data_IF_187016979989
#
_entry.id   IF_187016979989
#
_cell.length_a   1.000
_cell.length_b   1.000
_cell.length_c   1.000
_cell.angle_alpha   90.00
_cell.angle_beta   90.00
_cell.angle_gamma   90.00
#
_symmetry.space_group_name_H-M   'P 1'
#
loop_
_entity.id
_entity.type
_entity.pdbx_description
1 polymer ?
#
# COMPACT_ATOMS: atom_id res chain seq x y z
N UNK A 1 19.06 -18.34 11.09
CA UNK A 1 19.33 -18.39 10.38
C UNK A 1 18.89 -17.03 9.39
N UNK A 2 20.35 -15.94 9.44
CA UNK A 2 20.00 -14.58 8.53
C UNK A 2 19.13 -14.95 7.37
N UNK A 3 17.94 -14.25 7.32
CA UNK A 3 17.61 -14.11 5.96
C UNK A 3 18.41 -12.89 4.87
N UNK A 4 18.74 -13.37 4.00
CA UNK A 4 19.17 -12.46 3.09
C UNK A 4 18.42 -11.68 2.46
N UNK A 5 18.60 -10.27 2.61
CA UNK A 5 18.63 -8.57 2.28
C UNK A 5 18.85 -8.95 0.55
N UNK A 6 17.92 -7.93 0.16
CA UNK A 6 18.04 -7.29 -1.32
C UNK A 6 18.31 -5.96 -0.84
N UNK A 7 19.24 -5.78 -2.52
CA UNK A 7 19.00 -4.22 -2.39
C UNK A 7 17.79 -3.52 -3.10
N UNK A 8 17.75 -2.15 -3.16
CA UNK A 8 16.75 -1.35 -3.80
C UNK A 8 17.10 0.12 -3.67
N UNK A 9 16.71 0.48 -5.45
CA UNK A 9 17.19 1.58 -5.58
C UNK A 9 15.77 2.46 -5.66
N UNK A 10 15.87 4.28 -5.93
CA UNK A 10 15.05 5.09 -5.96
C UNK A 10 15.28 4.70 -7.63
N UNK A 11 13.36 5.00 -8.14
CA UNK A 11 13.43 5.42 -9.30
C UNK A 11 12.38 6.25 -10.05
N UNK A 12 12.16 6.94 -10.61
CA UNK A 12 11.08 7.84 -10.91
C UNK A 12 10.53 7.49 -12.30
N UNK A 13 9.26 7.94 -12.37
CA UNK A 13 8.30 7.76 -13.52
C UNK A 13 7.25 8.45 -13.31
N UNK A 14 7.40 9.08 -14.60
CA UNK A 14 6.73 10.12 -15.06
C UNK A 14 5.09 9.37 -15.21
N UNK A 15 4.12 9.64 -14.93
CA UNK A 15 2.79 9.44 -15.17
C UNK A 15 2.28 10.47 -15.33
N UNK A 16 0.89 10.51 -16.09
CA UNK A 16 0.57 11.91 -16.63
C UNK A 16 0.54 13.30 -15.74
N UNK A 17 2.04 13.76 -16.59
CA UNK A 17 2.71 14.76 -15.80
C UNK A 17 3.35 14.60 -14.46
N UNK A 18 3.03 13.58 -13.95
CA UNK A 18 3.48 13.81 -12.34
C UNK A 18 4.81 12.65 -12.59
N UNK A 19 5.81 13.16 -11.35
CA UNK A 19 6.79 12.37 -10.97
C UNK A 19 6.24 11.54 -9.91
N UNK A 20 6.32 9.98 -10.07
CA UNK A 20 6.44 8.92 -9.26
C UNK A 20 7.34 8.47 -8.91
N UNK A 21 7.89 8.26 -7.89
CA UNK A 21 9.11 7.58 -6.90
C UNK A 21 8.83 6.03 -6.67
N UNK A 22 9.55 4.77 -6.70
CA UNK A 22 8.96 3.94 -6.43
C UNK A 22 10.69 3.18 -5.89
N UNK A 23 10.73 2.74 -4.68
CA UNK A 23 12.00 1.88 -4.79
C UNK A 23 11.78 0.56 -5.58
N UNK A 24 13.07 0.27 -5.90
CA UNK A 24 12.44 -1.14 -7.05
C UNK A 24 14.04 -2.03 -6.63
N UNK A 25 13.86 -3.41 -6.31
CA UNK A 25 14.73 -4.23 -6.20
C UNK A 25 15.78 -4.05 -7.54
N UNK A 26 17.14 -4.70 -7.33
CA UNK A 26 18.15 -4.85 -8.50
C UNK A 26 18.76 -5.78 -8.64
N UNK A 27 18.13 -7.25 -7.55
CA UNK A 27 19.09 -8.44 -7.59
C UNK A 27 18.84 -8.72 -9.36
N UNK A 28 19.90 -9.38 -9.45
CA UNK A 28 19.29 -9.91 -11.06
C UNK A 28 18.77 -11.20 -10.17
N UNK A 29 17.71 -11.33 -11.43
CA UNK A 29 16.87 -12.66 -11.12
C UNK A 29 16.51 -12.90 -12.60
N UNK A 30 16.18 -14.32 -12.43
CA UNK A 30 15.17 -14.87 -14.22
C UNK A 30 14.26 -14.23 -14.33
N UNK A 31 14.20 -13.73 -16.34
CA UNK A 31 12.79 -13.05 -17.00
C UNK A 31 11.64 -13.58 -16.12
N UNK A 32 11.56 -15.02 -15.79
CA UNK A 32 9.94 -15.22 -15.48
C UNK A 32 9.78 -15.30 -13.63
N UNK A 33 10.74 -14.32 -13.31
CA UNK A 33 10.78 -14.32 -11.55
C UNK A 33 9.03 -13.09 -11.42
N UNK A 34 8.31 -13.72 -10.08
CA UNK A 34 6.94 -12.92 -10.15
C UNK A 34 7.80 -11.75 -9.89
N UNK A 35 6.58 -10.97 -10.08
CA UNK A 35 6.58 -9.17 -9.89
C UNK A 35 5.77 -9.17 -9.20
N UNK A 36 6.36 -8.22 -7.80
CA UNK A 36 5.60 -8.07 -6.36
C UNK A 36 5.17 -6.31 -6.54
N UNK A 37 4.65 -5.51 -6.30
CA UNK A 37 4.14 -4.89 -6.11
C UNK A 37 3.50 -4.68 -4.70
N UNK A 38 4.32 -3.45 -3.87
CA UNK A 38 4.04 -3.47 -2.41
C UNK A 38 3.01 -1.77 -2.20
N UNK A 39 1.94 -2.16 -2.19
CA UNK A 39 1.35 -0.84 -1.89
C UNK A 39 1.17 -0.23 -0.53
N UNK A 40 1.68 0.31 -0.30
CA UNK A 40 1.88 2.02 1.11
C UNK A 40 0.61 2.05 1.63
N UNK A 41 0.57 2.24 3.07
CA UNK A 41 -0.95 2.56 4.06
C UNK A 41 -0.95 3.78 4.40
N UNK A 42 -2.08 4.05 5.10
CA UNK A 42 -2.42 5.69 5.06
C UNK A 42 -1.63 6.98 5.25
N UNK A 43 -0.97 7.36 4.58
CA UNK A 43 -0.37 8.86 4.79
C UNK A 43 1.18 8.10 4.71
N UNK A 44 1.27 7.44 4.88
CA UNK A 44 3.08 6.69 4.76
C UNK A 44 3.44 6.53 3.41
N UNK A 45 4.58 6.32 3.04
CA UNK A 45 5.37 6.32 1.83
C UNK A 45 5.87 4.57 1.44
N UNK A 46 6.62 4.45 0.52
CA UNK A 46 7.44 3.31 0.22
C UNK A 46 8.37 3.09 1.21
N UNK A 47 9.10 3.84 2.09
CA UNK A 47 9.93 3.72 3.01
C UNK A 47 9.52 2.67 3.92
N UNK A 48 7.97 2.72 4.24
CA UNK A 48 7.52 1.66 5.18
C UNK A 48 7.95 0.63 5.15
N UNK A 49 7.11 0.10 3.50
CA UNK A 49 7.67 -1.50 2.75
C UNK A 49 8.98 -1.72 2.74
N UNK A 50 10.25 -1.02 2.81
CA UNK A 50 11.15 -1.50 2.75
C UNK A 50 11.89 -2.68 3.28
N UNK A 51 11.32 -2.68 4.65
CA UNK A 51 11.81 -4.27 5.22
C UNK A 51 11.22 -5.28 4.63
N UNK A 52 10.11 -5.03 3.98
CA UNK A 52 9.28 -6.20 3.41
C UNK A 52 9.90 -6.50 2.29
N UNK A 53 10.24 -4.96 1.22
CA UNK A 53 10.63 -4.96 0.01
C UNK A 53 12.19 -5.84 0.18
N UNK A 54 13.02 -5.61 0.87
CA UNK A 54 14.55 -6.39 1.26
C UNK A 54 14.22 -7.85 1.26
N UNK A 55 13.61 -8.38 1.93
CA UNK A 55 12.96 -9.67 1.93
C UNK A 55 12.49 -10.27 0.74
N UNK A 56 11.89 -9.76 0.08
CA UNK A 56 11.16 -10.67 -1.00
C UNK A 56 12.25 -10.31 -2.56
N UNK A 57 13.12 -8.91 -2.66
CA UNK A 57 13.95 -8.57 -3.59
C UNK A 57 14.89 -10.18 -3.84
N UNK A 58 15.29 -10.98 -2.97
CA UNK A 58 16.00 -11.99 -3.10
C UNK A 58 15.02 -13.30 -4.34
N UNK A 59 14.10 -13.32 -4.28
CA UNK A 59 13.10 -13.95 -4.56
C UNK A 59 11.56 -13.37 -5.91
N UNK A 60 11.77 -11.97 -6.07
CA UNK A 60 11.18 -11.63 -6.57
C UNK A 60 11.80 -9.94 -7.09
N UNK A 61 11.08 -9.83 -8.03
CA UNK A 61 11.10 -8.49 -8.93
C UNK A 61 10.27 -7.56 -8.25
N UNK A 62 10.65 -6.53 -7.13
CA UNK A 62 9.82 -6.27 -6.12
C UNK A 62 9.72 -4.25 -6.58
N UNK A 63 8.66 -3.68 -6.63
CA UNK A 63 8.08 -2.34 -6.97
C UNK A 63 7.31 -1.54 -5.26
N UNK A 64 7.79 -0.68 -5.05
CA UNK A 64 7.00 -0.15 -3.57
C UNK A 64 6.84 1.27 -4.47
N UNK A 65 6.36 1.60 -4.86
CA UNK A 65 5.86 3.23 -5.56
C UNK A 65 5.71 4.10 -4.33
N UNK A 66 5.76 4.88 -4.17
CA UNK A 66 4.81 6.34 -3.71
C UNK A 66 3.54 6.53 -4.26
N UNK A 67 2.83 6.40 -3.93
CA UNK A 67 1.50 7.37 -4.32
C UNK A 67 1.71 8.22 -4.74
N UNK A 68 0.90 9.08 -5.59
CA UNK A 68 0.66 10.71 -5.81
C UNK A 68 0.11 11.48 -4.71
N UNK A 69 0.91 12.08 -3.70
CA UNK A 69 0.29 12.61 -2.98
C UNK A 69 1.59 12.79 -1.72
N UNK A 70 2.15 10.99 -1.84
CA UNK A 70 2.85 10.74 -0.70
C UNK A 70 4.29 10.72 -1.09
N UNK A 71 5.15 10.12 0.30
CA UNK A 71 6.79 10.33 -0.16
C UNK A 71 7.77 11.21 -0.75
N UNK A 72 7.82 10.68 -2.08
CA UNK A 72 9.00 11.34 -2.87
C UNK A 72 8.11 11.76 -4.26
N UNK A 73 7.22 11.64 -4.62
CA UNK A 73 6.38 11.64 -5.49
C UNK A 73 5.32 12.85 -5.38
N UNK A 74 5.35 13.86 -6.79
CA UNK A 74 4.70 15.11 -6.99
C UNK A 74 3.15 14.66 -6.10
N UNK A 75 2.81 15.76 -5.75
CA UNK A 75 1.39 15.99 -4.99
C UNK A 75 0.40 16.92 -6.02
N UNK A 76 -0.60 16.44 -6.36
CA UNK A 76 -1.39 17.12 -6.84
C UNK A 76 -2.22 18.31 -5.97
N UNK A 77 -2.45 19.06 -6.62
CA UNK A 77 -3.42 19.67 -6.20
C UNK A 77 -4.41 19.59 -4.55
N UNK A 78 -5.21 18.54 -5.22
CA UNK A 78 -6.26 17.82 -4.75
C UNK A 78 -5.77 16.75 -4.20
N UNK A 79 -6.57 15.79 -3.25
CA UNK A 79 -6.29 14.48 -3.12
C UNK A 79 -7.21 13.35 -4.02
N UNK A 80 -6.13 12.62 -4.51
CA UNK A 80 -6.66 11.98 -5.44
C UNK A 80 -8.25 10.74 -4.31
N UNK A 81 -9.10 10.38 -5.03
CA UNK A 81 -9.85 9.25 -4.50
C UNK A 81 -9.19 8.09 -5.05
N UNK A 82 -10.10 6.91 -4.10
CA UNK A 82 -9.20 5.77 -4.42
C UNK A 82 -9.48 4.65 -6.07
N UNK A 83 -10.62 5.15 -6.99
CA UNK A 83 -10.61 4.74 -8.13
C UNK A 83 -9.40 5.26 -8.74
N UNK A 84 -9.17 6.98 -8.60
CA UNK A 84 -7.97 7.28 -9.26
C UNK A 84 -6.57 7.57 -8.88
N UNK A 85 -6.64 6.74 -7.90
CA UNK A 85 -5.25 6.53 -7.31
C UNK A 85 -5.20 5.06 -7.74
N UNK A 86 -6.29 4.24 -8.23
CA UNK A 86 -5.88 3.09 -9.07
C UNK A 86 -5.05 3.12 -10.07
N UNK A 87 -6.10 3.84 -11.12
CA UNK A 87 -5.65 4.36 -12.23
C UNK A 87 -4.73 5.07 -12.76
N UNK A 88 -3.95 5.97 -11.94
CA UNK A 88 -2.58 6.10 -11.52
C UNK A 88 -1.88 5.06 -11.58
N UNK A 89 -2.20 4.47 -10.49
CA UNK A 89 -1.19 3.01 -10.44
C UNK A 89 -1.14 2.21 -11.69
N UNK A 90 -2.44 1.78 -12.02
CA UNK A 90 -2.24 0.90 -13.53
C UNK A 90 -1.23 1.40 -14.38
N UNK A 91 -1.52 3.18 -14.74
CA UNK A 91 -0.63 3.86 -15.77
C UNK A 91 0.47 3.54 -15.54
N UNK A 92 1.18 3.60 -13.90
CA UNK A 92 2.46 3.84 -13.66
C UNK A 92 2.52 1.85 -14.05
N UNK A 93 2.15 1.42 -13.99
CA UNK A 93 2.96 -0.02 -14.14
C UNK A 93 3.03 -0.62 -15.67
N UNK A 94 2.22 0.52 -16.81
CA UNK A 94 2.40 0.90 -17.68
C UNK A 94 3.63 1.43 -18.05
N UNK A 95 4.14 2.72 -17.58
CA UNK A 95 5.25 3.48 -17.71
C UNK A 95 6.89 2.32 -17.11
N UNK A 96 6.44 1.60 -16.11
CA UNK A 96 7.29 0.94 -15.73
C UNK A 96 7.52 -0.58 -16.67
N UNK A 97 6.69 -1.01 -17.60
CA UNK A 97 6.49 -2.08 -18.22
C UNK A 97 6.57 -2.85 -17.42
N UNK A 98 5.51 -3.25 -16.18
CA UNK A 98 4.74 -4.23 -16.19
C UNK A 98 3.34 -4.66 -16.23
N UNK A 99 3.49 -5.30 -16.64
CA UNK A 99 2.32 -6.53 -17.44
C UNK A 99 1.26 -6.82 -16.35
N UNK A 100 1.47 -7.59 -15.44
CA UNK A 100 0.91 -8.04 -14.37
C UNK A 100 1.63 -8.17 -13.29
N UNK A 101 0.89 -7.90 -12.06
CA UNK A 101 1.58 -8.44 -10.46
C UNK A 101 1.34 -8.76 -9.47
N UNK A 102 2.05 -9.59 -8.96
CA UNK A 102 0.98 -9.66 -7.24
C UNK A 102 1.33 -8.63 -6.06
N UNK A 103 0.43 -8.01 -5.52
CA UNK A 103 0.33 -7.18 -4.99
C UNK A 103 -0.11 -7.74 -4.02
N UNK A 104 0.89 -6.91 -2.61
CA UNK A 104 0.78 -6.49 -1.55
C UNK A 104 0.39 -5.08 -1.16
N UNK A 105 -0.54 -5.16 -0.20
CA UNK A 105 -0.87 -4.00 0.46
C UNK A 105 -0.91 -4.17 2.03
N UNK A 106 -0.87 -3.02 2.74
CA UNK A 106 -0.57 -2.22 4.22
C UNK A 106 -2.06 -1.23 4.48
N UNK A 107 -2.62 -2.38 5.35
CA UNK A 107 -3.93 -0.61 5.78
C UNK A 107 -4.59 -0.21 5.40
N UNK A 108 -4.58 0.93 4.34
CA UNK A 108 -4.95 1.46 3.40
C UNK A 108 -4.85 1.03 2.12
N UNK A 109 -3.43 0.57 1.81
CA UNK A 109 -3.20 -0.14 0.75
C UNK A 109 -4.14 -1.21 0.67
N UNK A 110 -4.43 -1.92 1.43
CA UNK A 110 -5.67 -2.94 0.92
C UNK A 110 -6.87 -2.51 0.40
N UNK A 111 -7.18 -1.21 0.85
CA UNK A 111 -8.34 -1.01 -0.08
C UNK A 111 -8.15 -0.60 -1.44
N UNK A 112 -7.14 -0.11 -1.67
CA UNK A 112 -6.47 0.11 -2.88
C UNK A 112 -6.52 -0.51 -3.73
N UNK A 113 -5.54 -2.31 -3.50
CA UNK A 113 -5.34 -3.44 -3.72
C UNK A 113 -6.95 -3.90 -4.17
N UNK A 114 -8.28 -3.65 -3.50
CA UNK A 114 -9.17 -4.20 -3.50
C UNK A 114 -9.78 -3.49 -4.58
N UNK A 115 -10.08 -2.29 -4.87
CA UNK A 115 -10.66 -1.47 -5.88
C UNK A 115 -9.70 -1.34 -7.28
N UNK A 116 -8.38 -1.83 -7.31
CA UNK A 116 -7.72 -2.09 -8.30
C UNK A 116 -8.00 -3.76 -9.00
N UNK A 117 -8.55 -4.78 -7.91
CA UNK A 117 -8.54 -5.79 -8.40
C UNK A 117 -9.92 -5.42 -9.35
N UNK A 118 -10.81 -5.11 -8.64
CA UNK A 118 -12.52 -4.72 -9.35
C UNK A 118 -12.57 -4.31 -10.59
N UNK A 119 -11.64 -2.95 -11.27
CA UNK A 119 -11.51 -1.42 -11.75
C UNK A 119 -10.36 -2.82 -12.84
N UNK A 120 -9.07 -3.40 -12.91
CA UNK A 120 -8.11 -3.56 -13.32
C UNK A 120 -7.68 -5.50 -12.93
N UNK A 121 -8.62 -6.30 -13.12
CA UNK A 121 -8.34 -7.53 -12.77
C UNK A 121 -7.74 -8.33 -13.57
N UNK A 122 -7.09 -7.74 -14.85
CA UNK A 122 -6.26 -8.53 -16.08
C UNK A 122 -4.60 -7.95 -15.55
N UNK A 123 -4.58 -6.94 -14.73
CA UNK A 123 -3.39 -6.77 -14.21
C UNK A 123 -2.64 -7.20 -12.91
N UNK A 124 -3.22 -7.60 -12.33
CA UNK A 124 -3.29 -8.35 -10.44
C UNK A 124 -3.31 -10.03 -11.00
N UNK A 125 -2.34 -10.58 -10.27
CA UNK A 125 -2.53 -12.53 -10.17
C UNK A 125 -2.30 -12.77 -8.70
N UNK A 126 -2.11 -12.22 -8.17
CA UNK A 126 -2.57 -12.49 -6.60
C UNK A 126 -2.53 -11.03 -5.56
N UNK A 127 -3.46 -10.84 -4.60
CA UNK A 127 -3.72 -10.00 -3.59
C UNK A 127 -2.95 -10.31 -2.07
N UNK A 128 -1.90 -9.94 -1.30
CA UNK A 128 -1.93 -10.09 -0.19
C UNK A 128 -2.25 -8.69 0.55
N UNK A 129 -3.26 -8.79 1.69
CA UNK A 129 -4.09 -7.90 2.28
C UNK A 129 -3.63 -8.09 3.85
N UNK A 130 -2.85 -7.20 4.18
CA UNK A 130 -1.45 -7.03 5.83
C UNK A 130 -2.56 -6.06 6.02
N UNK A 131 -3.17 -6.41 7.52
CA UNK A 131 -4.12 -5.35 8.26
C UNK A 131 -5.04 -4.84 7.99
N UNK A 132 -6.11 -5.74 6.83
CA UNK A 132 -7.04 -4.97 6.40
C UNK A 132 -7.67 -3.82 7.47
N UNK A 133 -7.88 -2.31 7.07
CA UNK A 133 -8.77 -1.48 7.76
C UNK A 133 -9.84 -1.80 7.97
N UNK A 134 -10.99 -1.62 8.75
CA UNK A 134 -12.48 -1.18 8.93
C UNK A 134 -13.06 -2.76 9.21
N UNK A 135 -13.16 -2.87 10.63
CA UNK A 135 -14.67 -3.36 11.16
C UNK A 135 -15.77 -2.23 10.90
N UNK A 136 -16.52 -2.40 9.88
CA UNK A 136 -18.14 -2.02 10.40
C UNK A 136 -18.64 -0.88 11.28
N UNK A 137 -18.16 -0.94 12.75
CA UNK A 137 -19.00 -0.36 13.90
C UNK A 137 -17.64 0.36 13.55
N UNK A 138 -16.88 0.78 13.89
CA UNK A 138 -15.50 1.83 14.06
C UNK A 138 -15.03 2.73 12.81
N UNK A 139 -16.24 3.22 12.39
CA UNK A 139 -15.57 3.91 11.28
C UNK A 139 -15.82 5.36 11.45
N UNK A 140 -15.46 5.82 12.88
CA UNK A 140 -15.50 7.26 13.12
C UNK A 140 -14.20 7.75 13.07
N UNK A 141 -13.43 9.01 12.43
CA UNK A 141 -12.42 9.53 12.69
C UNK A 141 -11.63 9.26 14.05
N UNK A 142 -12.08 10.26 15.16
CA UNK A 142 -12.21 9.75 16.64
C UNK A 142 -11.77 7.92 17.18
N UNK A 143 -12.36 7.43 16.76
CA UNK A 143 -11.52 6.51 16.64
C UNK A 143 -10.51 5.39 16.49
N UNK A 144 -10.20 5.93 15.22
CA UNK A 144 -9.40 5.68 14.22
C UNK A 144 -8.11 6.67 14.77
N UNK A 145 -8.68 8.05 15.00
CA UNK A 145 -7.14 8.63 15.42
C UNK A 145 -6.78 7.83 17.48
N UNK A 146 -7.93 7.66 17.69
CA UNK A 146 -7.57 7.11 19.28
C UNK A 146 -7.06 5.84 19.44
N UNK A 147 -7.16 4.75 18.10
CA UNK A 147 -6.30 3.71 17.86
C UNK A 147 -5.09 3.61 17.45
N UNK A 148 -4.82 4.82 16.77
CA UNK A 148 -3.31 5.61 16.23
C UNK A 148 -2.45 5.80 17.61
N UNK A 149 -2.90 6.21 18.07
CA UNK A 149 -2.71 7.47 19.81
C UNK A 149 -2.54 6.21 20.90
N UNK A 150 -3.11 5.14 20.49
CA UNK A 150 -3.10 4.21 21.89
C UNK A 150 -2.38 3.20 21.59
N UNK A 151 -1.95 2.84 19.71
CA UNK A 151 -1.37 1.55 19.69
C UNK A 151 0.54 1.69 19.73
N UNK A 152 0.92 2.97 20.42
CA UNK A 152 2.36 3.15 19.75
C UNK A 152 3.45 1.82 20.08
N UNK A 153 3.00 1.16 20.46
CA UNK A 153 3.97 0.11 21.33
C UNK A 153 4.02 -1.20 20.54
N UNK A 154 3.39 -1.37 19.29
CA UNK A 154 3.78 -2.26 18.54
C UNK A 154 4.03 -2.04 17.16
N UNK A 155 4.66 -0.82 16.69
CA UNK A 155 5.19 -0.58 15.54
C UNK A 155 6.83 0.12 16.47
N UNK A 156 7.97 -0.60 15.84
CA UNK A 156 9.23 -0.41 15.85
C UNK A 156 9.75 1.30 16.03
N UNK A 157 10.85 1.76 16.72
CA UNK A 157 11.19 3.19 17.05
C UNK A 157 11.25 4.00 15.85
N UNK A 158 11.99 2.82 14.88
CA UNK A 158 12.36 3.44 13.44
C UNK A 158 11.33 3.80 12.23
N UNK A 159 10.05 2.83 12.33
CA UNK A 159 8.80 2.65 11.63
C UNK A 159 8.15 4.24 12.30
N UNK A 160 8.21 4.48 13.72
CA UNK A 160 7.55 5.81 14.13
C UNK A 160 7.90 6.93 13.70
N UNK A 161 9.10 7.09 13.60
CA UNK A 161 10.07 8.30 12.66
C UNK A 161 9.46 8.18 11.31
N UNK A 162 9.67 7.08 10.36
CA UNK A 162 9.19 7.12 9.03
C UNK A 162 7.74 7.73 9.18
N UNK A 163 6.96 7.30 10.15
CA UNK A 163 5.31 7.50 10.14
C UNK A 163 5.31 9.01 10.17
N UNK A 164 6.01 9.60 10.88
CA UNK A 164 6.43 11.20 11.23
C UNK A 164 6.64 12.26 10.62
N UNK A 165 7.45 11.68 9.69
CA UNK A 165 8.18 12.58 8.43
C UNK A 165 7.43 12.59 7.67
N UNK A 166 6.78 11.07 7.26
CA UNK A 166 5.68 11.51 5.98
C UNK A 166 4.51 12.06 5.99
N UNK A 167 3.94 12.13 7.21
CA UNK A 167 2.90 12.79 7.72
C UNK A 167 2.77 14.22 7.81
N UNK A 168 4.56 14.90 7.78
CA UNK A 168 4.81 15.90 7.58
C UNK A 168 5.03 16.43 6.75
N UNK A 169 5.54 15.77 5.96
CA UNK A 169 5.90 15.88 4.50
C UNK A 169 4.25 16.11 3.38
N UNK A 170 3.07 15.18 3.75
CA UNK A 170 1.63 15.56 3.28
C UNK A 170 0.79 16.47 3.46
N UNK A 171 1.21 16.89 4.92
CA UNK A 171 0.40 18.37 5.29
C UNK A 171 -0.61 17.71 5.47
N UNK A 172 -1.00 18.47 6.30
CA UNK A 172 -2.55 17.95 7.55
C UNK A 172 -3.65 18.46 6.81
N UNK A 173 -3.98 18.90 5.63
CA UNK A 173 -5.45 18.96 5.05
C UNK A 173 -5.50 16.99 4.35
N UNK A 174 -3.97 16.98 3.13
CA UNK A 174 -4.07 15.73 2.66
C UNK A 174 -4.44 14.77 3.83
N UNK A 175 -3.65 14.62 5.02
CA UNK A 175 -4.01 13.69 5.93
C UNK A 175 -5.47 13.42 6.01
N UNK A 176 -6.26 14.42 6.44
CA UNK A 176 -7.82 14.94 6.88
C UNK A 176 -8.81 13.97 5.64
N UNK A 177 -8.53 14.49 4.16
CA UNK A 177 -8.55 13.89 3.33
C UNK A 177 -8.62 12.69 2.95
N UNK A 178 -7.67 11.74 3.01
CA UNK A 178 -7.02 10.88 2.48
C UNK A 178 -7.94 10.21 4.06
N UNK A 179 -7.80 10.12 5.04
CA UNK A 179 -8.85 9.80 6.37
C UNK A 179 -10.73 9.37 5.58
N UNK A 180 -10.80 10.86 5.11
CA UNK A 180 -12.25 10.77 5.17
C UNK A 180 -12.91 9.77 3.76
N UNK A 181 -11.67 9.29 2.51
CA UNK A 181 -11.63 8.81 1.68
C UNK A 181 -11.67 6.85 1.99
N UNK A 182 -10.64 6.96 3.26
CA UNK A 182 -10.34 5.97 3.70
C UNK A 182 -11.95 5.19 4.21
N UNK A 183 -12.28 6.01 5.10
CA UNK A 183 -13.84 5.78 5.85
C UNK A 183 -15.22 5.68 5.18
N UNK A 184 -15.05 6.32 3.74
CA UNK A 184 -16.19 6.19 2.84
C UNK A 184 -15.90 5.21 2.18
N UNK A 185 -14.90 4.46 2.00
CA UNK A 185 -14.47 2.85 1.36
C UNK A 185 -15.17 1.66 2.14
N UNK A 186 -15.91 1.21 1.37
CA UNK A 186 -16.29 -0.14 1.88
C UNK A 186 -15.90 -1.34 1.02
N UNK A 187 -14.70 -1.60 1.35
CA UNK A 187 -13.56 -2.75 0.98
C UNK A 187 -14.29 -4.03 0.86
N UNK A 188 -15.22 -4.21 2.18
CA UNK A 188 -16.81 -5.43 2.09
C UNK A 188 -17.54 -5.67 0.81
N UNK A 189 -17.67 -5.09 0.11
CA UNK A 189 -18.62 -4.78 -0.65
C UNK A 189 -17.49 -5.27 -2.08
N UNK A 190 -16.32 -5.23 -1.86
CA UNK A 190 -15.57 -5.46 -3.01
C UNK A 190 -14.79 -6.73 -3.21
N UNK A 191 -14.56 -7.06 -2.09
CA UNK A 191 -14.42 -8.85 -1.90
C UNK A 191 -14.56 -9.66 -2.51
N UNK A 192 -16.10 -9.78 -2.62
CA UNK A 192 -16.84 -10.87 -3.45
C UNK A 192 -16.74 -10.56 -5.04
N UNK A 193 -16.33 -9.96 -5.41
CA UNK A 193 -16.26 -9.55 -6.79
C UNK A 193 -14.53 -9.80 -6.77
N UNK A 194 -13.43 -9.78 -6.08
CA UNK A 194 -12.22 -9.99 -6.46
C UNK A 194 -12.01 -11.84 -6.85
N UNK A 195 -12.09 -11.97 -7.95
CA UNK A 195 -11.71 -13.51 -8.25
C UNK A 195 -10.71 -13.92 -8.91
N UNK A 196 -9.62 -13.85 -7.83
CA UNK A 196 -8.08 -13.63 -8.03
C UNK A 196 -7.80 -14.59 -6.88
N UNK A 197 -6.40 -15.32 -6.32
CA UNK A 197 -6.07 -16.03 -4.87
C UNK A 197 -5.74 -14.80 -4.14
N UNK A 198 -6.22 -14.70 -3.27
CA UNK A 198 -6.38 -13.45 -2.23
C UNK A 198 -5.50 -14.16 -0.79
N UNK A 199 -4.24 -13.89 -0.31
CA UNK A 199 -4.61 -14.01 1.47
C UNK A 199 -4.48 -12.89 1.97
N UNK A 200 -5.08 -13.13 3.38
CA UNK A 200 -5.68 -12.02 4.17
C UNK A 200 -4.13 -12.60 5.47
N UNK A 201 -3.56 -11.22 5.70
CA UNK A 201 -2.33 -11.49 6.98
C UNK A 201 -3.07 -10.63 8.16
N UNK A 202 -3.05 -11.51 9.26
CA UNK A 202 -3.43 -10.22 10.47
C UNK A 202 -2.27 -10.41 11.75
N UNK A 203 -1.81 -9.32 12.30
CA UNK A 203 -1.00 -9.68 13.31
C UNK A 203 -1.66 -10.53 14.98
N UNK A 204 -1.19 -11.37 15.30
CA UNK A 204 -1.90 -12.21 16.14
C UNK A 204 -2.39 -11.76 17.46
N UNK A 205 -1.78 -10.26 17.95
CA UNK A 205 -1.97 -9.17 19.15
C UNK A 205 -2.91 -8.19 18.42
N UNK A 206 -3.26 -8.02 17.40
CA UNK A 206 -4.39 -7.48 16.76
C UNK A 206 -5.80 -7.87 17.48
N UNK A 207 -5.97 -8.72 18.73
CA UNK A 207 -7.04 -8.83 19.26
C UNK A 207 -8.39 -7.63 19.20
N UNK A 208 -8.60 -7.21 18.95
CA UNK A 208 -9.74 -5.49 19.46
C UNK A 208 -10.58 -6.12 18.18
N UNK A 209 -10.18 -7.07 17.38
CA UNK A 209 -11.21 -6.81 16.04
C UNK A 209 -11.62 -8.36 15.85
N UNK A 210 -12.48 -8.73 16.35
CA UNK A 210 -13.33 -10.47 15.91
C UNK A 210 -13.49 -10.13 14.31
N UNK A 211 -12.80 -11.01 13.23
CA UNK A 211 -13.04 -11.79 12.02
C UNK A 211 -14.61 -12.24 12.04
N UNK A 212 -15.54 -11.18 11.78
CA UNK A 212 -16.71 -12.32 11.25
C UNK A 212 -17.02 -11.60 9.39
N UNK A 213 -16.37 -12.70 8.78
CA UNK A 213 -16.85 -12.71 6.97
C UNK A 213 -17.92 -13.86 7.01
N UNK A 214 -18.94 -13.48 6.82
CA UNK A 214 -19.78 -14.55 6.16
C UNK A 214 -18.99 -15.51 5.13
#
# INVERSE_FOLDING_TARGET
MSLRKGRLLSQYTTVDGLSMHAHVSVEPLPEDAPVVILVHGLVVSSRYMIPTAELLAPVARVYAPDLPGYGESDKPERVLDLPELTDVLCRWMDEAGIERATMLGNSFGCQIIAEFAVRHPTRIERAVLQGPTLDRHTRSIPQQILGFITNPQLEQPSLALITAYDYWLAGFWRIIRTIQIMLEDHIEEKLPHMHLPTLVVRGEEDHRRPFSYP
#
